data_IF_747213846584
#
_entry.id   IF_747213846584
#
_cell.length_a   1.000
_cell.length_b   1.000
_cell.length_c   1.000
_cell.angle_alpha   90.00
_cell.angle_beta   90.00
_cell.angle_gamma   90.00
#
_symmetry.space_group_name_H-M   'P 1'
#
loop_
_entity.id
_entity.type
_entity.pdbx_description
1 polymer ?
#
# COMPACT_ATOMS: atom_id res chain seq x y z
N UNK A 1 6.94 29.03 1.77
CA UNK A 1 6.58 28.10 2.37
C UNK A 1 7.41 26.95 1.54
N UNK A 2 7.75 25.76 2.45
CA UNK A 2 8.59 24.94 2.00
C UNK A 2 8.23 23.91 2.10
N UNK A 3 8.25 22.89 1.01
CA UNK A 3 7.95 21.18 0.99
C UNK A 3 7.67 20.76 2.58
N UNK A 4 8.15 21.44 3.34
CA UNK A 4 8.13 20.07 4.68
C UNK A 4 7.22 20.90 5.51
N UNK A 5 6.29 21.97 5.14
CA UNK A 5 5.15 22.73 5.35
C UNK A 5 3.80 22.02 5.08
N UNK A 6 4.29 21.62 3.98
CA UNK A 6 3.05 21.12 3.20
C UNK A 6 2.41 19.45 3.32
N UNK A 7 3.50 18.61 4.19
CA UNK A 7 3.54 17.54 4.47
C UNK A 7 3.16 17.39 5.71
N UNK A 8 1.74 16.42 5.83
CA UNK A 8 1.45 16.17 7.69
C UNK A 8 2.79 15.32 8.53
N UNK A 9 3.15 15.84 9.22
CA UNK A 9 3.81 15.27 10.18
C UNK A 9 3.51 13.71 10.41
N UNK A 10 3.80 12.78 10.47
CA UNK A 10 3.16 11.46 10.72
C UNK A 10 4.23 10.45 11.96
N UNK A 11 3.35 10.04 12.84
CA UNK A 11 3.87 8.98 13.84
C UNK A 11 4.50 7.91 13.81
N UNK A 12 3.91 7.49 12.36
CA UNK A 12 4.50 5.99 11.93
C UNK A 12 5.03 5.79 10.84
N UNK A 13 6.58 6.33 9.86
CA UNK A 13 7.10 6.03 8.79
C UNK A 13 6.94 4.63 8.07
N UNK A 14 6.21 5.16 7.20
CA UNK A 14 5.58 3.95 6.39
C UNK A 14 7.04 3.24 5.89
N UNK A 15 8.31 3.54 5.24
CA UNK A 15 9.12 2.98 5.12
C UNK A 15 9.97 2.06 5.85
N UNK A 16 9.16 2.47 7.34
CA UNK A 16 10.44 1.25 8.53
C UNK A 16 8.91 0.55 8.79
N UNK A 17 8.45 -0.14 8.46
CA UNK A 17 7.14 -0.83 8.68
C UNK A 17 7.61 -2.14 7.71
N UNK A 18 7.39 -3.57 8.15
CA UNK A 18 8.00 -4.83 7.93
C UNK A 18 6.63 -4.82 6.41
N UNK A 19 6.87 -5.45 5.38
CA UNK A 19 6.08 -5.97 4.64
C UNK A 19 5.47 -7.45 5.30
N UNK A 20 4.68 -7.42 5.79
CA UNK A 20 3.72 -8.29 6.66
C UNK A 20 3.12 -8.74 5.65
N UNK A 21 2.27 -8.10 4.68
CA UNK A 21 1.32 -8.74 3.38
C UNK A 21 2.06 -8.82 2.15
N UNK A 22 2.52 -10.44 1.96
CA UNK A 22 2.85 -10.84 0.61
C UNK A 22 1.77 -10.32 -0.61
N UNK A 23 2.89 -10.70 -1.97
CA UNK A 23 2.28 -10.10 -3.14
C UNK A 23 1.09 -10.38 -3.41
N UNK A 24 0.74 -12.06 -3.40
CA UNK A 24 -0.23 -12.88 -3.97
C UNK A 24 -1.63 -12.43 -2.97
N UNK A 25 -1.02 -12.10 -1.92
CA UNK A 25 -2.57 -11.91 -0.79
C UNK A 25 -2.64 -10.41 -1.28
N UNK A 26 -2.03 -9.77 -0.97
CA UNK A 26 -2.02 -7.85 -1.59
C UNK A 26 -3.22 -8.65 -2.71
N UNK A 27 -2.82 -8.70 -3.53
CA UNK A 27 -3.37 -9.14 -5.32
C UNK A 27 -4.68 -9.58 -5.17
N UNK A 28 -4.56 -10.78 -4.89
CA UNK A 28 -5.82 -11.94 -4.78
C UNK A 28 -6.99 -11.31 -3.76
N UNK A 29 -6.68 -10.48 -2.62
CA UNK A 29 -7.52 -10.69 -1.50
C UNK A 29 -7.64 -9.03 -0.90
N UNK A 30 -7.17 -8.08 -1.64
CA UNK A 30 -7.26 -6.88 -0.66
C UNK A 30 -7.04 -6.14 -1.47
N UNK A 31 -6.44 -5.79 -2.82
CA UNK A 31 -6.51 -5.25 -3.75
C UNK A 31 -7.40 -4.82 -4.66
N UNK A 32 -8.05 -6.02 -5.05
CA UNK A 32 -9.94 -5.33 -5.30
C UNK A 32 -10.36 -4.52 -4.55
N UNK A 33 -10.38 -4.67 -3.58
CA UNK A 33 -11.50 -3.70 -2.15
C UNK A 33 -10.79 -2.51 -2.33
N UNK A 34 -9.96 -1.85 -2.72
CA UNK A 34 -9.36 -0.79 -2.94
C UNK A 34 -9.15 0.06 -4.08
N UNK A 35 -9.98 1.35 -4.04
CA UNK A 35 -9.78 1.90 -5.44
C UNK A 35 -8.08 2.23 -5.75
N UNK A 36 -7.17 2.61 -4.90
CA UNK A 36 -5.45 2.63 -5.32
C UNK A 36 -5.27 1.48 -6.23
N UNK A 37 -6.20 0.49 -6.23
CA UNK A 37 -5.00 -0.53 -7.59
C UNK A 37 -5.84 -1.02 -8.58
N UNK A 38 -7.02 -0.15 -8.51
CA UNK A 38 -7.80 -0.42 -9.55
C UNK A 38 -7.12 -0.35 -10.74
N UNK A 39 -5.72 -0.04 -11.20
CA UNK A 39 -4.92 0.18 -12.40
C UNK A 39 -4.43 -1.39 -12.35
N UNK A 40 -4.00 -2.08 -11.19
CA UNK A 40 -3.95 -3.46 -11.04
C UNK A 40 -4.78 -5.13 -11.16
N UNK A 41 -5.45 -4.73 -10.15
CA UNK A 41 -6.81 -5.36 -10.72
C UNK A 41 -7.91 -4.51 -9.97
N UNK A 42 -9.21 -5.23 -11.23
CA UNK A 42 -10.15 -5.00 -11.41
C UNK A 42 -10.94 -4.68 -10.01
N UNK A 43 -11.69 -3.95 -9.67
CA UNK A 43 -12.74 -3.64 -8.14
C UNK A 43 -13.72 -4.59 -8.05
N UNK A 44 -13.62 -5.42 -7.00
CA UNK A 44 -14.64 -6.63 -6.75
C UNK A 44 -16.30 -5.58 -6.08
N UNK A 45 -17.25 -5.91 -7.06
CA UNK A 45 -18.49 -5.44 -5.70
C UNK A 45 -18.82 -6.35 -5.00
N UNK A 46 -18.86 -5.86 -3.51
CA UNK A 46 -19.82 -6.49 -2.42
C UNK A 46 -18.57 -6.56 -1.45
N UNK A 47 -19.16 -7.44 -0.36
CA UNK A 47 -18.07 -7.99 0.53
C UNK A 47 -16.37 -7.96 0.49
N UNK A 48 -15.79 -8.26 1.03
CA UNK A 48 -14.58 -8.22 0.39
C UNK A 48 -14.66 -9.83 1.33
N UNK A 49 -13.92 -11.28 0.75
CA UNK A 49 -13.81 -12.30 1.47
C UNK A 49 -13.06 -12.26 2.34
N UNK A 50 -13.80 -11.64 2.71
CA UNK A 50 -12.81 -12.07 4.54
C UNK A 50 -13.22 -13.04 5.18
N UNK A 51 -12.36 -14.20 5.52
CA UNK A 51 -12.39 -15.41 6.44
C UNK A 51 -11.55 -15.82 7.84
N UNK A 52 -11.60 -17.28 7.85
CA UNK A 52 -11.01 -17.19 9.70
C UNK A 52 -9.67 -17.39 9.39
N UNK A 53 -9.06 -17.58 8.55
CA UNK A 53 -7.09 -17.85 8.23
C UNK A 53 -6.67 -16.14 8.57
N UNK A 54 -7.40 -15.27 7.72
CA UNK A 54 -7.47 -13.64 7.68
C UNK A 54 -7.52 -13.03 9.05
N UNK A 55 -8.54 -13.19 9.52
CA UNK A 55 -9.03 -12.63 11.21
C UNK A 55 -7.91 -13.47 12.15
N UNK A 56 -7.80 -14.89 11.72
CA UNK A 56 -6.72 -15.43 12.98
C UNK A 56 -5.35 -14.64 12.88
N UNK A 57 -4.99 -14.06 11.62
CA UNK A 57 -3.52 -13.04 11.44
C UNK A 57 -3.86 -11.81 11.79
N UNK A 58 -5.12 -11.07 11.10
CA UNK A 58 -5.30 -9.91 12.19
C UNK A 58 -5.24 -9.75 13.54
N UNK A 59 -5.87 -10.49 14.42
CA UNK A 59 -6.02 -10.95 15.29
C UNK A 59 -4.51 -10.86 16.19
N UNK A 60 -3.35 -11.19 15.52
CA UNK A 60 -1.99 -10.80 16.08
C UNK A 60 -1.25 -9.34 16.42
N UNK A 61 -1.80 -8.61 15.40
CA UNK A 61 -1.68 -7.34 15.07
C UNK A 61 -2.53 -6.63 17.25
N UNK A 62 -1.63 -6.43 17.62
CA UNK A 62 -2.45 -4.91 19.09
C UNK A 62 -3.09 -4.25 18.34
N UNK A 63 -4.23 -4.09 18.71
CA UNK A 63 -5.61 -3.39 18.05
C UNK A 63 -5.44 -1.30 18.00
N UNK A 64 -4.42 -1.20 18.76
CA UNK A 64 -3.73 0.22 19.33
C UNK A 64 -2.93 0.49 18.11
N UNK A 65 -2.49 -0.23 17.05
CA UNK A 65 -1.34 0.13 15.79
C UNK A 65 -3.00 0.49 15.11
N UNK A 66 -4.13 0.10 14.50
CA UNK A 66 -5.01 0.37 13.88
C UNK A 66 -5.15 1.81 13.44
N UNK A 67 -5.29 2.09 15.29
CA UNK A 67 -6.03 3.61 15.74
C UNK A 67 -4.65 4.25 15.05
N UNK A 68 -3.43 4.29 15.33
CA UNK A 68 -2.26 5.18 15.49
C UNK A 68 -2.24 4.83 13.58
N UNK A 69 -2.13 4.22 13.17
CA UNK A 69 -2.11 4.19 11.47
C UNK A 69 -3.37 4.51 10.65
N UNK A 70 -4.64 4.47 11.18
CA UNK A 70 -5.72 5.10 11.30
C UNK A 70 -5.77 6.33 10.62
N UNK A 71 -5.34 7.23 11.88
CA UNK A 71 -5.08 8.41 12.46
C UNK A 71 -4.34 8.83 11.08
N UNK A 72 -2.90 8.56 11.17
CA UNK A 72 -2.03 9.08 9.90
C UNK A 72 -2.10 9.12 8.37
N UNK A 73 -3.44 8.00 8.43
CA UNK A 73 -3.72 7.52 7.35
C UNK A 73 -5.08 8.89 6.42
N UNK A 74 -5.63 9.22 7.83
CA UNK A 74 -6.83 10.06 7.49
C UNK A 74 -6.02 11.55 7.41
N UNK A 75 -5.40 11.82 8.31
CA UNK A 75 -4.50 13.18 7.87
C UNK A 75 -4.17 13.24 6.71
N UNK A 76 -3.25 12.19 6.40
CA UNK A 76 -2.69 12.25 4.68
C UNK A 76 -3.41 12.29 3.46
N UNK A 77 -4.92 11.56 3.69
CA UNK A 77 -5.86 11.57 2.85
C UNK A 77 -7.06 13.08 3.16
N UNK A 78 -6.66 13.78 4.03
CA UNK A 78 -7.95 15.41 4.46
C UNK A 78 -6.44 16.14 3.81
N UNK A 79 -4.93 15.86 3.60
CA UNK A 79 -4.13 16.45 3.32
C UNK A 79 -4.15 16.54 1.70
N UNK A 80 -4.07 15.45 1.14
CA UNK A 80 -4.57 15.02 -0.32
C UNK A 80 -5.00 15.63 -0.99
N UNK A 81 -6.25 15.54 -0.37
CA UNK A 81 -7.82 16.38 -1.37
C UNK A 81 -7.61 17.84 -0.92
N UNK A 82 -7.00 18.61 0.40
CA UNK A 82 -6.72 19.85 0.17
C UNK A 82 -5.58 20.13 -1.07
N UNK A 83 -4.11 19.31 -1.14
CA UNK A 83 -3.52 19.81 -1.90
C UNK A 83 -3.68 19.57 -3.99
N UNK A 84 -4.81 18.60 -3.47
CA UNK A 84 -4.98 18.56 -4.70
C UNK A 84 -6.07 19.66 -5.50
N UNK A 85 -6.89 20.05 -4.61
CA UNK A 85 -7.85 21.06 -5.13
C UNK A 85 -7.31 22.39 -4.94
N UNK A 86 -6.36 22.87 -4.54
CA UNK A 86 -5.08 24.07 -4.66
C UNK A 86 -4.13 23.72 -5.94
N UNK A 87 -4.10 22.69 -6.44
CA UNK A 87 -3.44 22.45 -7.90
C UNK A 87 -4.29 22.68 -8.72
N UNK A 88 -5.46 21.86 -8.96
CA UNK A 88 -6.35 22.50 -9.49
C UNK A 88 -6.75 24.30 -9.84
N UNK A 89 -6.75 24.76 -8.63
CA UNK A 89 -7.25 25.82 -8.84
C UNK A 89 -6.01 26.80 -9.29
N UNK A 90 -4.96 26.51 -8.82
CA UNK A 90 -3.75 27.19 -9.77
C UNK A 90 -3.56 27.24 -11.28
N UNK A 91 -3.62 25.58 -12.09
CA UNK A 91 -3.87 25.18 -13.24
C UNK A 91 -4.91 25.95 -13.78
N UNK A 92 -6.24 26.11 -13.31
CA UNK A 92 -7.17 26.49 -13.69
C UNK A 92 -6.90 28.24 -14.12
N UNK A 93 -6.12 28.55 -13.35
CA UNK A 93 -5.84 30.33 -13.05
C UNK A 93 -4.38 30.04 -14.05
N UNK A 94 -4.12 29.62 -14.34
CA UNK A 94 -2.85 29.52 -15.10
C UNK A 94 -1.58 30.10 -14.37
N UNK A 95 -1.38 30.15 -12.80
CA UNK A 95 -0.70 30.38 -11.95
C UNK A 95 0.58 29.26 -11.96
N UNK A 96 1.85 29.76 -11.68
CA UNK A 96 2.80 28.96 -10.91
C UNK A 96 2.83 28.67 -9.64
N UNK A 97 2.38 30.06 -9.25
CA UNK A 97 2.61 30.29 -7.35
C UNK A 97 1.45 30.76 -7.02
N UNK A 98 0.83 30.64 -5.89
CA UNK A 98 -0.42 31.00 -5.13
C UNK A 98 0.22 32.62 -4.52
N UNK A 99 -0.86 33.30 -4.19
CA UNK A 99 -0.93 34.48 -4.37
C UNK A 99 -0.21 34.94 -2.63
N UNK A 100 0.09 35.84 -2.59
CA UNK A 100 0.84 35.97 -0.83
C UNK A 100 2.38 35.55 -0.72
N UNK A 101 2.54 34.82 -1.82
CA UNK A 101 4.55 34.15 -1.49
C UNK A 101 4.00 32.83 -0.89
N UNK A 102 2.56 31.90 -1.50
CA UNK A 102 2.31 30.40 -1.02
C UNK A 102 3.11 29.62 -1.96
N UNK A 103 2.74 28.31 -1.25
CA UNK A 103 2.95 27.49 -2.08
C UNK A 103 3.40 27.66 -3.91
N UNK A 104 4.40 27.33 -4.51
CA UNK A 104 4.46 26.98 -5.97
C UNK A 104 3.27 25.73 -6.23
N UNK A 105 3.14 25.32 -7.40
CA UNK A 105 2.89 24.47 -8.24
C UNK A 105 3.82 22.85 -8.17
N UNK A 106 4.59 23.71 -8.41
CA UNK A 106 5.49 22.34 -8.01
C UNK A 106 5.49 21.90 -6.65
N UNK A 107 5.94 23.10 -6.05
CA UNK A 107 5.61 22.50 -3.76
C UNK A 107 4.51 21.27 -3.95
N UNK A 108 3.36 21.93 -4.77
CA UNK A 108 2.61 21.29 -4.37
C UNK A 108 1.89 19.95 -5.30
N UNK A 109 2.53 19.55 -6.23
CA UNK A 109 2.59 18.23 -7.17
C UNK A 109 3.64 17.31 -6.02
N UNK A 110 5.04 17.92 -5.95
CA UNK A 110 6.46 17.00 -5.22
C UNK A 110 5.42 16.83 -3.52
N UNK A 111 4.45 17.63 -2.81
CA UNK A 111 3.82 17.11 -1.91
C UNK A 111 2.77 16.05 -1.81
N UNK A 112 1.89 16.10 -2.58
CA UNK A 112 0.86 15.21 -3.62
C UNK A 112 1.69 13.83 -3.79
N UNK A 113 2.76 13.92 -4.47
CA UNK A 113 3.44 12.81 -4.84
C UNK A 113 3.86 12.27 -3.80
N UNK A 114 4.68 12.80 -2.66
CA UNK A 114 5.19 12.53 -1.36
C UNK A 114 4.06 11.93 -0.81
N UNK A 115 2.43 12.65 -0.64
CA UNK A 115 1.77 11.82 0.65
C UNK A 115 0.67 10.55 -0.50
N UNK A 116 0.88 10.73 -1.65
CA UNK A 116 0.35 9.40 -2.41
C UNK A 116 1.03 8.11 -1.98
N UNK A 117 2.65 8.04 -2.15
CA UNK A 117 3.33 7.02 -1.71
C UNK A 117 3.53 7.12 -0.69
N UNK A 118 3.52 7.75 0.18
CA UNK A 118 3.27 7.49 1.95
C UNK A 118 1.57 6.56 2.22
N UNK A 119 0.64 6.98 1.97
CA UNK A 119 -0.48 6.07 1.66
C UNK A 119 -0.83 4.65 1.20
N UNK A 120 0.16 4.36 -0.25
CA UNK A 120 0.13 3.23 -1.12
C UNK A 120 1.51 2.51 -0.10
N UNK A 121 2.09 2.87 0.22
CA UNK A 121 3.35 2.59 1.25
C UNK A 121 2.69 1.36 2.38
N UNK A 122 1.52 2.85 3.21
CA UNK A 122 0.95 2.36 4.55
C UNK A 122 0.18 1.21 4.46
N UNK A 123 -0.37 1.70 3.44
CA UNK A 123 -1.66 0.76 2.85
C UNK A 123 -1.07 -0.62 2.48
N UNK A 124 0.32 -0.98 1.40
CA UNK A 124 0.89 -2.21 1.21
C UNK A 124 1.04 -2.58 1.80
N UNK A 125 2.01 -2.36 3.83
CA UNK A 125 2.43 -2.76 4.51
C UNK A 125 1.97 -3.41 5.12
N UNK A 126 0.56 -3.26 5.64
CA UNK A 126 -0.07 -4.36 6.68
C UNK A 126 -1.67 -3.37 6.63
N UNK A 127 -1.69 -2.22 6.76
CA UNK A 127 -2.99 -1.33 7.44
C UNK A 127 -4.17 -2.17 6.05
N UNK A 128 -4.13 -1.97 4.55
CA UNK A 128 -4.71 -2.88 3.70
C UNK A 128 -5.54 -3.72 4.40
N UNK A 129 -5.22 -4.92 5.39
CA UNK A 129 -5.28 -5.66 6.28
C UNK A 129 -6.83 -5.23 6.92
N UNK A 130 -6.07 -4.30 7.74
CA UNK A 130 -7.31 -3.72 8.29
C UNK A 130 -8.58 -3.13 7.60
N UNK A 131 -8.07 -2.03 6.48
CA UNK A 131 -9.17 -1.35 6.29
C UNK A 131 -10.16 -2.45 5.34
N UNK A 132 -9.88 -3.62 5.06
CA UNK A 132 -10.64 -4.66 4.13
C UNK A 132 -11.24 -5.54 4.94
N UNK A 133 -10.69 -5.35 6.10
CA UNK A 133 -12.11 -6.11 7.53
C UNK A 133 -12.53 -5.39 7.77
N UNK A 134 -12.42 -3.86 8.10
CA UNK A 134 -13.74 -2.80 8.21
C UNK A 134 -14.81 -2.83 7.21
N UNK A 135 -14.46 -3.15 5.89
CA UNK A 135 -14.91 -3.31 4.90
C UNK A 135 -16.27 -4.06 4.60
N UNK A 136 -15.96 -5.52 4.95
CA UNK A 136 -16.39 -6.63 5.38
C UNK A 136 -17.34 -6.91 6.72
N UNK A 137 -17.16 -6.03 7.83
CA UNK A 137 -17.73 -5.68 8.70
C UNK A 137 -18.69 -4.80 9.00
N UNK A 138 -18.56 -3.78 7.87
CA UNK A 138 -19.39 -2.41 7.62
C UNK A 138 -20.80 -2.70 7.46
N UNK A 139 -20.95 -3.67 6.60
CA UNK A 139 -22.89 -4.76 6.02
C UNK A 139 -23.30 -5.46 7.03
N UNK A 140 -22.16 -6.05 8.16
CA UNK A 140 -22.80 -7.09 9.16
C UNK A 140 -23.13 -5.65 10.61
N UNK A 141 -22.37 -4.96 10.99
CA UNK A 141 -22.67 -3.92 11.98
C UNK A 141 -24.30 -3.56 11.93
N UNK A 142 -24.63 -3.19 10.21
CA UNK A 142 -25.45 -1.93 10.04
C UNK A 142 -26.90 -2.91 10.70
N UNK A 143 -26.52 -4.63 10.19
CA UNK A 143 -27.68 -5.72 10.23
C UNK A 143 -28.12 -6.04 11.98
N UNK A 144 -26.66 -6.05 12.03
CA UNK A 144 -26.67 -6.63 13.88
C UNK A 144 -26.21 -5.51 14.78
N UNK A 145 -26.61 -4.00 14.98
CA UNK A 145 -26.68 -3.08 15.63
C UNK A 145 -26.09 -3.90 17.22
N UNK A 146 -25.11 -2.93 18.25
CA UNK A 146 -24.37 -3.76 19.52
C UNK A 146 -24.04 -4.52 19.30
N UNK A 147 -24.03 -5.64 18.34
CA UNK A 147 -22.92 -6.97 18.82
C UNK A 147 -21.46 -6.28 18.68
N UNK A 148 -20.52 -7.56 19.35
CA UNK A 148 -19.32 -7.02 19.31
C UNK A 148 -18.54 -7.14 18.12
N UNK A 149 -17.30 -6.57 17.56
CA UNK A 149 -17.07 -7.13 16.35
C UNK A 149 -16.51 -9.05 16.52
N UNK A 150 -15.92 -8.87 17.80
CA UNK A 150 -15.71 -10.54 18.32
C UNK A 150 -16.96 -11.35 17.56
N UNK A 151 -17.71 -11.14 18.26
CA UNK A 151 -19.02 -12.02 18.57
C UNK A 151 -19.68 -12.25 16.76
N UNK A 152 -19.42 -10.76 15.94
CA UNK A 152 -19.97 -11.05 14.10
C UNK A 152 -19.05 -12.31 13.92
N UNK A 153 -17.50 -12.04 14.34
CA UNK A 153 -16.61 -13.18 13.47
C UNK A 153 -16.66 -14.12 13.59
N UNK A 154 -17.01 -14.82 15.48
CA UNK A 154 -17.15 -16.11 15.49
C UNK A 154 -18.58 -16.57 14.70
N UNK A 155 -19.80 -15.83 15.01
CA UNK A 155 -20.79 -15.76 14.49
C UNK A 155 -21.33 -16.16 12.81
N UNK A 156 -20.22 -15.21 11.77
CA UNK A 156 -20.03 -15.55 9.84
C UNK A 156 -19.10 -15.68 9.70
N UNK A 157 -18.00 -15.94 10.52
CA UNK A 157 -16.67 -16.99 10.20
C UNK A 157 -16.91 -18.77 10.15
N UNK A 158 -16.40 -19.31 8.86
CA UNK A 158 -16.88 -20.64 8.92
C UNK A 158 -15.83 -21.41 9.32
N UNK A 159 -16.01 -22.26 10.14
CA UNK A 159 -14.36 -22.94 10.62
C UNK A 159 -13.85 -23.53 9.07
N UNK A 160 -12.31 -23.22 9.52
CA UNK A 160 -11.36 -23.44 7.99
C UNK A 160 -10.21 -23.96 8.70
N UNK A 161 -9.47 -25.22 8.07
CA UNK A 161 -7.87 -25.66 8.64
C UNK A 161 -7.00 -24.89 7.94
N UNK A 162 -6.12 -24.13 8.69
CA UNK A 162 -5.41 -23.37 8.16
C UNK A 162 -3.76 -23.48 9.34
N UNK A 163 -2.79 -22.78 8.67
CA UNK A 163 -1.32 -23.21 9.89
C UNK A 163 -1.48 -21.74 10.41
N UNK A 164 -1.79 -21.82 11.90
CA UNK A 164 -1.93 -20.85 13.28
C UNK A 164 -0.40 -20.04 12.68
N UNK A 165 -0.79 -18.75 12.64
CA UNK A 165 0.25 -17.53 13.18
C UNK A 165 0.99 -17.98 14.40
N UNK A 166 2.14 -17.83 13.99
CA UNK A 166 3.39 -17.66 14.62
C UNK A 166 3.55 -17.18 16.54
N UNK A 167 2.67 -15.96 15.97
CA UNK A 167 2.59 -14.52 17.31
C UNK A 167 1.31 -14.84 18.11
N UNK A 168 0.98 -15.40 19.40
CA UNK A 168 -0.07 -15.23 19.91
C UNK A 168 -0.74 -13.77 19.87
N UNK A 169 -2.31 -14.08 19.95
CA UNK A 169 -3.47 -12.96 19.75
C UNK A 169 -2.72 -11.72 20.40
N UNK A 170 -2.77 -10.40 19.71
CA UNK A 170 -2.84 -9.06 20.35
C UNK A 170 -0.97 -9.02 20.81
N UNK A 171 0.10 -9.18 20.28
CA UNK A 171 1.41 -9.89 20.96
C UNK A 171 2.30 -8.93 19.66
N UNK A 172 1.94 -8.84 18.17
CA UNK A 172 2.61 -8.06 17.59
C UNK A 172 2.58 -6.84 17.59
N UNK A 173 3.62 -5.56 17.15
CA UNK A 173 3.94 -4.40 17.12
C UNK A 173 5.02 -4.02 16.32
N UNK A 174 4.73 -4.20 14.75
CA UNK A 174 5.32 -3.73 14.03
C UNK A 174 5.38 -2.05 13.54
N UNK A 175 5.12 -1.26 14.29
CA UNK A 175 5.39 0.01 14.00
C UNK A 175 6.51 1.08 15.51
N UNK A 176 6.95 1.79 14.89
CA UNK A 176 8.22 2.86 15.35
C UNK A 176 7.23 3.62 16.24
N UNK A 177 6.20 3.07 17.32
CA UNK A 177 5.97 3.92 18.29
C UNK A 177 6.19 3.29 19.20
N UNK A 178 6.95 4.14 20.60
CA UNK A 178 6.81 3.70 22.00
C UNK A 178 5.13 2.78 22.31
N UNK A 179 5.32 1.90 22.88
CA UNK A 179 3.98 0.85 23.36
C UNK A 179 3.63 2.45 24.70
N UNK A 180 2.13 2.28 24.21
CA UNK A 180 1.73 2.94 25.35
C UNK A 180 1.77 2.55 27.26
N UNK A 181 2.26 3.40 27.87
CA UNK A 181 2.38 2.71 29.47
C UNK A 181 1.13 2.02 29.74
N UNK A 182 0.31 2.15 29.14
CA UNK A 182 -1.53 1.65 30.38
C UNK A 182 -1.81 0.12 29.36
N UNK A 183 -0.20 -0.34 28.49
CA UNK A 183 -0.05 -1.68 27.44
C UNK A 183 1.31 -2.73 28.44
N UNK A 184 2.30 -1.26 29.10
CA UNK A 184 3.05 -1.97 29.74
C UNK A 184 3.23 -3.12 30.60
N UNK A 185 3.71 -4.45 30.30
CA UNK A 185 3.44 -5.52 31.36
C UNK A 185 2.01 -6.02 30.90
N UNK A 186 0.96 -6.09 30.04
CA UNK A 186 -0.08 -6.67 30.51
C UNK A 186 0.42 -7.86 29.37
N UNK A 187 1.38 -7.95 28.63
CA UNK A 187 1.38 -9.18 27.44
C UNK A 187 2.65 -9.76 27.31
N UNK A 188 2.91 -11.19 28.38
CA UNK A 188 4.35 -11.97 27.68
C UNK A 188 4.20 -12.27 26.50
N UNK A 189 5.53 -12.29 25.97
CA UNK A 189 5.69 -12.42 24.45
C UNK A 189 5.26 -11.64 22.94
N UNK A 190 5.03 -10.00 23.29
CA UNK A 190 4.95 -9.40 22.83
C UNK A 190 6.33 -8.89 21.80
N UNK A 191 5.97 -8.98 20.52
CA UNK A 191 7.50 -8.51 19.57
C UNK A 191 7.60 -7.12 18.67
N UNK A 192 8.32 -6.47 19.13
CA UNK A 192 7.87 -5.31 18.68
C UNK A 192 8.81 -4.80 17.33
N UNK A 193 8.99 -3.77 16.62
CA UNK A 193 9.93 -3.54 15.46
C UNK A 193 11.13 -3.08 16.10
N UNK A 194 11.58 -2.52 17.00
CA UNK A 194 12.93 -2.56 17.73
C UNK A 194 13.81 -3.82 18.74
N UNK A 195 13.00 -4.74 18.98
CA UNK A 195 13.49 -5.72 18.93
C UNK A 195 14.81 -6.23 17.97
N UNK A 196 15.94 -6.14 18.11
CA UNK A 196 17.24 -6.51 17.16
C UNK A 196 16.79 -8.03 17.03
N UNK A 197 17.60 -8.22 16.02
CA UNK A 197 17.60 -9.95 15.03
C UNK A 197 16.18 -10.63 15.19
N UNK A 198 14.62 -9.82 14.84
CA UNK A 198 13.60 -10.02 14.91
C UNK A 198 13.74 -9.97 13.52
N UNK A 199 13.97 -11.49 12.72
CA UNK A 199 13.29 -11.43 11.42
C UNK A 199 11.79 -11.43 11.49
N UNK A 200 11.22 -10.24 10.32
CA UNK A 200 10.15 -10.12 10.31
C UNK A 200 9.17 -10.99 8.73
N UNK A 201 9.68 -11.90 8.38
CA UNK A 201 9.31 -12.17 7.54
C UNK A 201 8.42 -14.04 7.73
N UNK A 202 9.09 -14.30 9.49
CA UNK A 202 7.97 -15.37 9.87
C UNK A 202 7.37 -15.22 10.24
N UNK A 203 6.78 -13.52 10.28
CA UNK A 203 5.35 -13.33 10.72
C UNK A 203 4.69 -12.91 9.40
N UNK A 204 4.75 -12.68 8.18
CA UNK A 204 3.98 -12.22 7.12
C UNK A 204 3.13 -13.58 6.86
N UNK A 205 2.13 -12.62 6.01
CA UNK A 205 0.84 -13.43 6.29
C UNK A 205 1.17 -14.72 4.78
N UNK A 206 0.46 -15.66 4.51
CA UNK A 206 0.52 -17.09 3.56
C UNK A 206 0.25 -16.26 2.03
N UNK A 207 1.18 -16.43 1.36
CA UNK A 207 1.51 -16.04 0.29
C UNK A 207 0.88 -16.45 -1.08
N UNK A 208 -0.23 -17.83 -1.06
CA UNK A 208 -1.14 -18.13 -1.88
C UNK A 208 -0.82 -17.59 -3.23
N UNK A 209 -0.03 -18.30 -3.83
CA UNK A 209 0.17 -17.76 -5.72
C UNK A 209 -0.19 -18.20 -6.72
N UNK A 210 -1.05 -17.19 -7.38
CA UNK A 210 -1.94 -17.26 -8.71
C UNK A 210 -1.10 -17.42 -10.00
N UNK A 211 -1.69 -17.86 -11.11
CA UNK A 211 -0.70 -17.62 -12.20
C UNK A 211 -0.84 -15.83 -12.27
N UNK A 212 -2.19 -15.29 -12.33
CA UNK A 212 -2.64 -14.00 -12.34
C UNK A 212 -1.63 -13.14 -11.61
N UNK A 213 -1.25 -13.32 -10.45
CA UNK A 213 -0.97 -12.84 -9.44
C UNK A 213 0.57 -12.68 -9.34
N UNK A 214 1.29 -14.03 -9.93
CA UNK A 214 2.53 -14.13 -10.61
C UNK A 214 3.07 -12.74 -11.83
N UNK A 215 2.09 -13.18 -12.79
CA UNK A 215 2.13 -12.38 -13.82
C UNK A 215 1.80 -10.66 -13.63
N UNK A 216 1.34 -10.50 -12.81
CA UNK A 216 0.96 -9.00 -11.84
C UNK A 216 2.54 -8.33 -11.44
N UNK A 217 3.08 -10.00 -10.75
CA UNK A 217 4.47 -9.74 -10.25
C UNK A 217 5.13 -8.97 -10.69
N UNK A 218 5.39 -9.59 -11.39
CA UNK A 218 7.19 -9.25 -13.00
C UNK A 218 6.40 -7.96 -13.36
N UNK A 219 5.13 -7.21 -13.11
CA UNK A 219 5.25 -6.03 -14.15
C UNK A 219 4.87 -5.21 -13.77
N UNK A 220 4.66 -5.17 -11.54
CA UNK A 220 4.53 -3.98 -10.67
C UNK A 220 5.95 -4.40 -9.59
N UNK A 221 6.09 -5.38 -9.36
CA UNK A 221 7.29 -5.48 -8.81
C UNK A 221 8.68 -6.60 -8.99
N UNK A 222 8.79 -6.59 -10.22
CA UNK A 222 9.98 -7.12 -10.62
C UNK A 222 11.53 -7.66 -9.76
N UNK A 223 11.48 -9.38 -9.66
CA UNK A 223 12.74 -9.08 -8.83
C UNK A 223 14.09 -8.40 -8.98
N UNK A 224 15.04 -8.15 -8.67
CA UNK A 224 16.34 -7.66 -9.13
C UNK A 224 16.95 -8.67 -10.35
N UNK A 225 16.73 -9.70 -10.06
CA UNK A 225 17.18 -10.93 -11.38
C UNK A 225 16.27 -10.62 -12.55
N UNK A 226 14.75 -10.70 -12.66
CA UNK A 226 13.74 -10.63 -13.66
C UNK A 226 14.21 -8.91 -14.45
N UNK A 227 14.59 -7.96 -13.58
CA UNK A 227 14.58 -6.86 -14.13
C UNK A 227 16.07 -6.68 -14.50
N UNK A 228 16.82 -7.15 -14.68
CA UNK A 228 18.39 -7.81 -15.26
C UNK A 228 17.88 -8.16 -16.24
N UNK A 229 17.31 -9.51 -16.14
CA UNK A 229 16.75 -10.34 -17.95
C UNK A 229 16.03 -9.34 -18.53
N UNK A 230 14.93 -9.07 -18.35
CA UNK A 230 14.24 -7.57 -19.03
C UNK A 230 15.09 -6.93 -19.73
N UNK A 231 16.02 -6.50 -19.28
CA UNK A 231 17.21 -5.39 -19.67
C UNK A 231 17.86 -6.02 -20.20
N UNK A 232 18.30 -6.84 -20.66
CA UNK A 232 19.50 -7.87 -21.58
C UNK A 232 18.38 -8.21 -22.97
N UNK A 233 17.21 -8.81 -22.57
CA UNK A 233 16.10 -9.10 -23.48
C UNK A 233 15.72 -7.76 -24.37
N UNK A 234 15.93 -6.48 -23.98
CA UNK A 234 15.77 -5.44 -24.49
C UNK A 234 16.63 -4.42 -25.17
N UNK A 235 17.89 -5.24 -24.77
CA UNK A 235 19.22 -5.25 -25.40
C UNK A 235 19.76 -5.72 -26.84
N UNK A 236 19.26 -6.87 -26.91
CA UNK A 236 19.08 -8.02 -27.76
C UNK A 236 18.18 -7.89 -28.73
N UNK A 237 16.87 -7.17 -28.76
CA UNK A 237 16.18 -6.55 -29.81
C UNK A 237 16.83 -5.85 -30.23
N UNK A 238 17.24 -4.83 -29.67
CA UNK A 238 17.75 -3.29 -30.15
C UNK A 238 19.07 -4.15 -31.47
N UNK A 239 19.63 -4.84 -31.69
CA UNK A 239 20.45 -5.17 -32.30
C UNK A 239 20.03 -6.19 -33.70
N UNK A 240 18.42 -6.01 -33.95
CA UNK A 240 18.05 -6.76 -35.20
C UNK A 240 16.88 -6.28 -35.62
N UNK A 241 16.95 -4.36 -35.45
CA UNK A 241 15.65 -4.05 -36.53
C UNK A 241 17.04 -2.71 -36.91
N UNK A 242 17.98 -2.82 -37.77
CA UNK A 242 18.27 -1.79 -38.53
C UNK A 242 18.48 -2.09 -40.33
N UNK A 243 17.69 -2.10 -40.46
CA UNK A 243 17.20 -2.04 -41.78
C UNK A 243 15.67 -1.06 -42.23
N UNK A 244 15.86 0.12 -42.92
CA UNK A 244 15.18 1.23 -43.55
C UNK A 244 14.56 0.47 -45.05
N UNK A 245 13.42 0.11 -44.93
CA UNK A 245 12.33 0.85 -46.15
C UNK A 245 11.08 1.12 -46.05
N UNK A 246 10.47 2.38 -47.16
CA UNK A 246 9.50 3.24 -46.85
C UNK A 246 8.55 2.77 -47.35
N UNK A 247 7.06 4.02 -46.81
CA UNK A 247 5.74 3.85 -47.32
C UNK A 247 4.96 2.98 -47.38
N UNK A 248 3.83 3.29 -46.54
CA UNK A 248 2.27 3.85 -46.81
C UNK A 248 1.40 3.05 -45.68
N UNK A 249 0.30 4.22 -45.32
CA UNK A 249 -0.37 3.91 -44.51
C UNK A 249 -1.51 3.41 -45.05
N UNK A 250 -3.09 2.95 -43.80
CA UNK A 250 -3.49 3.78 -43.04
C UNK A 250 -4.22 3.61 -41.90
N UNK A 251 -4.14 4.94 -41.03
CA UNK A 251 -4.87 5.05 -39.56
C UNK A 251 -6.61 4.13 -39.44
N UNK A 252 -6.67 3.52 -38.03
CA UNK A 252 -8.38 3.02 -37.67
C UNK A 252 -7.96 1.67 -37.26
N UNK A 253 -8.06 1.33 -36.03
CA UNK A 253 -8.93 1.36 -35.29
C UNK A 253 -8.96 1.22 -33.90
N UNK A 254 -9.47 2.47 -33.30
CA UNK A 254 -10.47 2.86 -32.16
C UNK A 254 -11.20 2.01 -31.92
N UNK A 255 -10.71 0.70 -30.29
CA UNK A 255 -12.11 1.03 -29.56
C UNK A 255 -11.81 1.49 -27.99
N UNK A 256 -12.64 2.64 -28.38
CA UNK A 256 -12.89 3.49 -26.83
C UNK A 256 -14.05 2.32 -25.61
N UNK A 257 -14.01 1.65 -24.75
CA UNK A 257 -14.68 1.87 -23.93
C UNK A 257 -13.93 2.04 -22.73
N UNK A 258 -13.82 3.53 -21.70
CA UNK A 258 -14.67 3.50 -20.29
C UNK A 258 -13.04 3.58 -19.68
N UNK A 259 -11.84 4.15 -19.81
CA UNK A 259 -10.91 4.30 -18.86
C UNK A 259 -10.95 5.85 -18.43
N UNK A 260 -11.41 5.27 -17.09
CA UNK A 260 -11.20 6.64 -15.97
C UNK A 260 -9.71 6.68 -15.90
N UNK A 261 -9.50 8.25 -16.33
CA UNK A 261 -7.89 9.24 -16.08
C UNK A 261 -7.47 9.30 -15.07
N UNK A 262 -6.70 7.82 -14.21
CA UNK A 262 -5.92 8.71 -13.58
C UNK A 262 -4.64 8.06 -13.74
N UNK A 263 -3.84 9.10 -14.30
CA UNK A 263 -2.55 8.95 -14.87
C UNK A 263 -1.47 8.98 -13.37
N UNK A 264 -1.29 7.44 -13.10
CA UNK A 264 0.02 7.42 -12.69
C UNK A 264 0.93 5.86 -13.38
N UNK A 265 2.44 7.07 -13.34
CA UNK A 265 3.29 6.13 -13.99
C UNK A 265 4.40 5.86 -12.83
N UNK A 266 4.41 4.21 -12.66
CA UNK A 266 5.23 3.67 -11.45
C UNK A 266 6.71 4.33 -12.52
N UNK A 267 6.97 5.56 -11.92
CA UNK A 267 8.93 6.04 -12.03
C UNK A 267 9.53 5.39 -10.56
N UNK A 268 10.39 4.65 -10.52
CA UNK A 268 11.52 4.52 -9.52
C UNK A 268 11.72 3.18 -8.74
N UNK A 269 12.18 2.15 -9.87
CA UNK A 269 13.57 1.42 -9.37
C UNK A 269 14.76 2.49 -9.21
N UNK A 270 15.64 2.79 -7.79
CA UNK A 270 16.85 2.43 -8.42
C UNK A 270 17.46 3.97 -7.22
N UNK A 271 17.76 3.62 -6.21
CA UNK A 271 19.14 4.06 -5.95
C UNK A 271 18.78 4.66 -4.21
N UNK A 272 19.04 3.53 -3.24
CA UNK A 272 19.57 4.00 -2.03
C UNK A 272 20.92 2.84 -1.42
N UNK A 273 22.12 2.52 -2.48
CA UNK A 273 23.39 1.75 -1.82
C UNK A 273 24.15 2.70 -1.84
N UNK A 274 23.93 3.28 -0.26
CA UNK A 274 24.78 4.01 0.13
C UNK A 274 25.62 3.35 0.96
N UNK A 275 27.30 3.24 1.00
CA UNK A 275 28.12 2.10 1.96
C UNK A 275 28.52 2.82 2.74
N UNK A 276 28.14 2.47 3.99
CA UNK A 276 28.60 3.81 5.19
C UNK A 276 30.21 2.84 4.83
N UNK A 277 31.03 4.28 4.31
CA UNK A 277 32.80 4.15 4.81
C UNK A 277 32.78 4.17 6.34
N UNK A 278 33.58 3.46 6.67
CA UNK A 278 34.21 2.84 8.11
C UNK A 278 35.28 3.95 8.35
N UNK A 279 35.45 5.52 9.05
CA UNK A 279 36.72 5.54 9.28
C UNK A 279 37.38 4.53 10.11
N UNK A 280 38.58 4.35 10.49
CA UNK A 280 39.43 4.38 11.27
C UNK A 280 40.55 5.37 11.32
#
# INVERSE_FOLDING_TARGET
MSLASLIPATRVYPALLPSLLTWSLRYNELYPYCDFFSHIVPTEPGPPRWNAELEAYHRTFDPDIWLVLGRDHDDDTFALRKLRSRSVELKRRKRTKEVDGGASLADLEAAIASIESRLLTRWNRFLGLHEVRQAFLRPLRMMYPGQSQQRLMETVLLAMDFERPLADPRTLWPISMPIPHHLMGERPGRVCIWHAGVDWTKYALPDRPSCDSEAARRRFEPTAAEALEDANDTADSRWLDGTMDDATGPFLLSRTNGARSSGFLPAFTGLFHRRHAQAA
#
